data_IF_907759307905
#
_entry.id   IF_907759307905
#
_cell.length_a   1.000
_cell.length_b   1.000
_cell.length_c   1.000
_cell.angle_alpha   90.00
_cell.angle_beta   90.00
_cell.angle_gamma   90.00
#
_symmetry.space_group_name_H-M   'P 1'
#
loop_
_entity.id
_entity.type
_entity.pdbx_description
1 polymer ?
#
# COMPACT_ATOMS: atom_id res chain seq x y z
N UNK A 1 5.52 -49.37 22.65
CA UNK A 1 4.31 -48.79 22.27
C UNK A 1 4.46 -47.39 22.19
N UNK A 2 4.62 -47.05 21.15
CA UNK A 2 4.68 -45.63 20.90
C UNK A 2 3.26 -44.92 20.45
N UNK A 3 3.16 -44.05 21.14
CA UNK A 3 1.98 -43.16 21.05
C UNK A 3 2.10 -42.00 20.05
N UNK A 4 2.03 -42.49 18.66
CA UNK A 4 1.61 -41.29 17.49
C UNK A 4 1.38 -40.06 18.55
N UNK A 5 1.75 -39.50 18.59
CA UNK A 5 0.54 -37.53 18.75
C UNK A 5 0.33 -37.18 16.98
N UNK A 6 -0.66 -37.95 16.58
CA UNK A 6 -1.27 -37.45 15.51
C UNK A 6 -2.69 -36.58 15.72
N UNK A 7 -2.69 -35.27 16.16
CA UNK A 7 -3.41 -34.28 16.19
C UNK A 7 -2.99 -33.18 16.20
N UNK A 8 -2.70 -31.96 14.90
CA UNK A 8 -2.34 -31.30 15.24
C UNK A 8 -3.53 -30.25 16.12
N UNK A 9 -3.12 -29.54 16.84
CA UNK A 9 -3.14 -28.80 17.81
C UNK A 9 -4.03 -27.19 17.07
N UNK A 10 -5.15 -26.86 17.16
CA UNK A 10 -5.30 -25.71 16.59
C UNK A 10 -4.93 -24.81 17.07
N UNK A 11 -4.24 -24.96 18.41
CA UNK A 11 -3.39 -23.57 18.49
C UNK A 11 -2.01 -23.34 17.87
N UNK A 12 -1.33 -24.56 16.83
CA UNK A 12 0.01 -24.95 16.20
C UNK A 12 -0.59 -24.64 14.38
N UNK A 13 -1.87 -23.83 14.07
CA UNK A 13 -2.13 -23.57 12.77
C UNK A 13 -2.32 -21.79 13.04
N UNK A 14 -1.34 -21.13 11.79
CA UNK A 14 -1.75 -19.49 12.27
C UNK A 14 -3.04 -19.35 10.72
N UNK A 15 -3.89 -18.22 11.30
CA UNK A 15 -4.64 -18.30 10.30
C UNK A 15 -4.74 -16.70 9.70
N UNK A 16 -4.89 -16.25 8.54
CA UNK A 16 -4.47 -15.35 7.98
C UNK A 16 -6.17 -14.82 7.08
N UNK A 17 -6.41 -13.49 7.71
CA UNK A 17 -7.11 -12.62 6.61
C UNK A 17 -6.76 -11.64 6.08
N UNK A 18 -6.60 -12.40 4.50
CA UNK A 18 -5.48 -11.28 3.83
C UNK A 18 -6.48 -10.47 2.86
N UNK A 19 -6.49 -9.08 2.32
CA UNK A 19 -6.67 -8.27 1.53
C UNK A 19 -5.96 -8.49 0.04
N UNK A 20 -4.74 -8.87 -0.03
CA UNK A 20 -4.06 -9.05 -0.81
C UNK A 20 -4.69 -10.84 -1.88
N UNK A 21 -4.76 -10.34 -3.05
CA UNK A 21 -5.22 -11.52 -3.86
C UNK A 21 -4.32 -12.68 -3.47
N UNK A 22 -4.85 -14.04 -3.97
CA UNK A 22 -4.32 -15.31 -3.14
C UNK A 22 -2.83 -15.96 -4.18
N UNK A 23 -2.73 -15.27 -5.49
CA UNK A 23 -1.35 -15.85 -6.08
C UNK A 23 -0.41 -14.69 -5.67
N UNK A 24 -0.53 -13.38 -4.81
CA UNK A 24 0.16 -12.69 -4.31
C UNK A 24 0.85 -13.32 -2.58
N UNK A 25 0.30 -13.98 -1.83
CA UNK A 25 0.07 -14.54 -0.66
C UNK A 25 0.50 -15.48 -0.23
N UNK A 26 -0.01 -16.85 -0.93
CA UNK A 26 -0.13 -18.06 -0.80
C UNK A 26 1.24 -18.75 -1.52
N UNK A 27 2.21 -18.41 -2.17
CA UNK A 27 3.60 -18.79 -2.72
C UNK A 27 4.59 -18.61 -1.06
N UNK A 28 4.25 -16.88 -0.71
CA UNK A 28 4.94 -16.61 0.26
C UNK A 28 4.43 -17.40 1.47
N UNK A 29 3.34 -18.24 2.35
CA UNK A 29 3.01 -18.69 3.16
C UNK A 29 3.23 -19.87 2.51
N UNK A 30 3.44 -20.39 1.39
CA UNK A 30 4.25 -21.88 1.51
C UNK A 30 5.28 -22.16 1.25
N UNK A 31 6.22 -20.16 0.96
CA UNK A 31 7.63 -20.57 1.60
C UNK A 31 8.09 -20.65 3.33
N UNK A 32 7.24 -19.60 3.87
CA UNK A 32 7.22 -20.20 5.28
C UNK A 32 6.92 -21.16 5.96
N UNK A 33 6.04 -21.90 5.49
CA UNK A 33 5.68 -23.58 6.13
C UNK A 33 7.13 -24.22 5.72
N UNK A 34 7.89 -24.23 4.58
CA UNK A 34 8.77 -24.95 4.04
C UNK A 34 9.86 -24.40 5.09
N UNK A 35 10.20 -23.43 5.35
CA UNK A 35 11.29 -23.37 6.27
C UNK A 35 11.22 -23.38 7.52
N UNK A 36 9.78 -23.16 8.33
CA UNK A 36 9.85 -23.05 9.47
C UNK A 36 9.02 -24.24 10.20
N UNK A 37 7.96 -25.32 9.00
CA UNK A 37 7.28 -26.09 8.99
C UNK A 37 5.90 -25.54 10.05
N UNK A 38 5.63 -24.20 10.04
CA UNK A 38 4.76 -23.85 10.50
C UNK A 38 3.70 -23.64 9.29
N UNK A 39 2.36 -24.86 9.36
CA UNK A 39 1.39 -24.74 8.89
C UNK A 39 0.41 -23.06 8.84
N UNK A 40 0.35 -22.47 7.75
CA UNK A 40 -0.40 -21.48 7.10
C UNK A 40 -1.67 -21.41 6.77
N UNK A 41 -3.22 -21.04 7.22
CA UNK A 41 -4.29 -21.06 6.87
C UNK A 41 -4.49 -19.46 6.16
N UNK A 42 -5.04 -19.11 4.81
CA UNK A 42 -5.60 -18.25 4.92
C UNK A 42 -6.55 -17.97 4.30
N UNK A 43 -7.74 -17.09 4.63
CA UNK A 43 -8.70 -16.18 3.75
C UNK A 43 -8.53 -15.34 2.91
N UNK A 44 -9.17 -14.65 1.68
CA UNK A 44 -8.56 -13.72 0.83
C UNK A 44 -10.16 -12.98 0.78
N UNK A 45 -10.62 -11.84 1.00
CA UNK A 45 -11.95 -11.18 0.47
C UNK A 45 -11.29 -9.44 0.28
N UNK A 46 -12.22 -8.89 0.33
CA UNK A 46 -11.78 -7.45 -0.16
C UNK A 46 -11.86 -7.00 1.65
N UNK A 47 -11.22 -6.05 1.44
CA UNK A 47 -10.77 -4.79 3.01
C UNK A 47 -12.03 -4.96 3.83
N UNK A 48 -13.04 -4.30 3.87
CA UNK A 48 -13.77 -4.19 4.28
C UNK A 48 -14.82 -5.04 4.08
N UNK A 49 -15.22 -6.04 3.86
CA UNK A 49 -16.33 -7.40 4.14
C UNK A 49 -15.29 -8.33 5.42
N UNK A 50 -13.58 -8.28 4.89
CA UNK A 50 -12.68 -9.26 5.73
C UNK A 50 -12.94 -8.24 7.39
N UNK A 51 -12.82 -6.99 7.54
CA UNK A 51 -12.96 -6.26 8.86
C UNK A 51 -14.07 -6.42 9.48
N UNK A 52 -15.56 -6.00 8.58
CA UNK A 52 -17.13 -6.59 9.66
C UNK A 52 -16.59 -8.32 9.69
N UNK A 53 -16.11 -8.80 8.76
CA UNK A 53 -15.98 -10.43 9.58
C UNK A 53 -15.33 -10.55 10.59
N UNK A 54 -13.87 -10.10 10.62
CA UNK A 54 -13.37 -9.89 12.13
C UNK A 54 -14.15 -9.33 13.35
N UNK A 55 -15.40 -8.47 13.42
CA UNK A 55 -15.91 -7.61 14.02
C UNK A 55 -17.00 -8.38 14.19
N UNK A 56 -17.56 -9.17 13.65
CA UNK A 56 -18.84 -10.04 13.53
C UNK A 56 -18.52 -11.40 14.18
N UNK A 57 -17.35 -11.54 14.27
CA UNK A 57 -16.36 -12.85 14.79
C UNK A 57 -16.24 -12.84 16.22
N UNK A 58 -15.62 -11.35 16.42
CA UNK A 58 -15.23 -10.80 17.94
C UNK A 58 -14.32 -12.11 18.58
N UNK A 59 -14.59 -12.68 19.60
CA UNK A 59 -13.75 -13.43 20.20
C UNK A 59 -14.08 -14.79 19.58
N UNK A 60 -14.58 -14.89 18.88
CA UNK A 60 -14.65 -16.53 18.11
C UNK A 60 -14.02 -16.73 16.91
N UNK A 61 -13.65 -15.42 16.23
CA UNK A 61 -12.42 -15.52 15.42
C UNK A 61 -11.38 -16.41 15.03
N UNK A 62 -11.33 -17.00 14.04
CA UNK A 62 -10.14 -18.15 14.40
C UNK A 62 -8.92 -17.55 13.28
N UNK A 63 -9.20 -16.24 12.75
CA UNK A 63 -7.93 -15.54 12.36
C UNK A 63 -6.86 -14.87 13.81
N UNK A 64 -6.28 -14.97 12.95
CA UNK A 64 -4.94 -14.63 14.28
C UNK A 64 -3.84 -13.53 13.50
N UNK A 65 -4.00 -12.89 11.82
CA UNK A 65 -3.25 -12.31 11.67
C UNK A 65 -4.40 -11.36 10.75
N UNK A 66 -3.97 -10.15 10.53
CA UNK A 66 -4.33 -9.66 9.33
C UNK A 66 -3.60 -9.06 8.14
N UNK A 67 -4.17 -9.21 7.37
CA UNK A 67 -2.67 -8.66 6.22
C UNK A 67 -3.81 -7.76 5.17
N UNK A 68 -2.93 -6.40 5.09
CA UNK A 68 -4.11 -5.75 3.90
C UNK A 68 -2.92 -4.74 3.29
N UNK A 69 -3.85 -4.08 2.69
CA UNK A 69 -2.75 -2.97 1.74
C UNK A 69 -3.93 -1.72 1.92
N UNK A 70 -2.76 -0.52 2.55
CA UNK A 70 -2.98 0.73 2.67
C UNK A 70 -2.73 1.26 4.19
N UNK A 71 -2.22 1.87 4.87
CA UNK A 71 -2.19 2.01 6.14
C UNK A 71 -3.15 2.71 6.75
N UNK A 72 -3.85 3.67 5.98
CA UNK A 72 -5.34 3.99 6.36
C UNK A 72 -6.24 3.13 6.72
N UNK A 73 -6.35 1.74 5.96
CA UNK A 73 -7.01 0.25 6.42
C UNK A 73 -6.43 -0.56 7.85
N UNK A 74 -5.22 0.09 7.85
CA UNK A 74 -3.99 -0.60 8.91
C UNK A 74 -5.04 0.21 10.31
N UNK A 75 -4.76 1.48 10.16
CA UNK A 75 -4.96 2.42 10.95
C UNK A 75 -6.91 2.14 11.60
N UNK A 76 -7.23 2.33 10.21
CA UNK A 76 -8.87 1.64 10.40
C UNK A 76 -8.86 0.02 11.54
N UNK A 77 -8.60 -0.54 11.42
CA UNK A 77 -8.41 -2.09 11.73
C UNK A 77 -7.65 -1.55 13.64
N UNK A 78 -7.05 -0.77 13.57
CA UNK A 78 -6.65 -0.50 15.07
C UNK A 78 -7.90 0.29 15.92
N UNK A 79 -8.27 1.33 15.10
CA UNK A 79 -8.89 2.20 15.60
C UNK A 79 -10.24 1.62 16.52
N UNK A 80 -10.80 0.59 15.58
CA UNK A 80 -11.88 -0.28 15.27
C UNK A 80 -11.68 -1.63 16.42
N UNK A 81 -10.50 -2.06 16.68
CA UNK A 81 -10.39 -2.25 18.03
C UNK A 81 -9.78 -3.81 17.60
N UNK A 82 -9.26 -4.53 16.20
CA UNK A 82 -9.66 -5.42 16.03
C UNK A 82 -7.97 -5.80 16.21
N UNK A 83 -7.31 -4.88 16.11
CA UNK A 83 -5.70 -5.48 16.37
C UNK A 83 -5.32 -5.66 17.76
N UNK A 84 -4.21 -6.41 18.18
CA UNK A 84 -3.41 -6.17 19.43
C UNK A 84 -2.02 -5.84 19.26
N UNK A 85 -1.54 -4.68 20.32
CA UNK A 85 -0.21 -4.40 20.01
C UNK A 85 0.49 -5.68 20.22
N UNK A 86 1.98 -5.66 19.73
CA UNK A 86 2.88 -6.50 19.86
C UNK A 86 4.04 -6.30 20.33
N UNK A 87 4.67 -6.52 20.70
CA UNK A 87 6.39 -6.01 21.27
C UNK A 87 7.24 -7.03 20.67
N UNK A 88 7.69 -6.90 19.30
CA UNK A 88 8.85 -7.06 18.63
C UNK A 88 10.10 -6.25 18.34
N UNK A 89 11.17 -6.46 19.36
CA UNK A 89 12.48 -5.92 18.67
C UNK A 89 12.97 -6.17 16.94
N UNK A 90 12.98 -7.25 16.91
CA UNK A 90 13.32 -7.20 15.54
C UNK A 90 12.34 -7.08 13.94
N UNK A 91 11.00 -6.41 14.47
CA UNK A 91 10.28 -5.80 14.16
C UNK A 91 10.44 -4.17 14.12
N UNK A 92 11.07 -4.09 15.36
CA UNK A 92 10.83 -2.37 15.47
C UNK A 92 12.54 -1.88 14.81
N UNK A 93 13.34 -3.46 14.53
CA UNK A 93 14.82 -2.46 13.83
C UNK A 93 14.89 -2.90 12.47
N UNK A 94 13.76 -3.73 11.82
CA UNK A 94 13.62 -3.98 10.18
C UNK A 94 12.72 -3.27 9.95
N UNK A 95 11.75 -2.28 10.77
CA UNK A 95 11.11 -1.36 10.10
C UNK A 95 11.15 -0.16 10.40
N UNK A 96 11.53 1.00 9.88
CA UNK A 96 11.38 2.42 9.74
C UNK A 96 10.54 2.96 10.58
N UNK A 97 10.55 3.62 11.57
CA UNK A 97 9.28 3.69 12.81
C UNK A 97 8.64 5.11 11.41
N UNK A 98 8.56 5.85 10.61
CA UNK A 98 7.28 6.26 9.90
C UNK A 98 6.58 4.93 9.13
N UNK A 99 7.03 3.77 9.29
CA UNK A 99 6.22 2.68 8.12
C UNK A 99 5.29 1.76 9.50
N UNK A 100 5.65 1.94 10.34
CA UNK A 100 4.49 1.68 11.16
C UNK A 100 3.98 1.89 12.49
N UNK A 101 2.86 1.54 12.79
CA UNK A 101 2.50 2.09 14.06
C UNK A 101 2.92 2.56 15.25
N UNK A 102 3.02 3.65 15.96
CA UNK A 102 3.52 4.18 17.18
C UNK A 102 2.88 3.20 18.54
N UNK A 103 1.65 2.62 17.87
CA UNK A 103 1.25 2.06 19.19
C UNK A 103 1.74 0.40 18.91
N UNK A 104 2.33 0.25 18.05
CA UNK A 104 2.80 -1.51 17.61
C UNK A 104 1.42 -2.22 17.43
N UNK A 105 0.40 -1.77 17.01
CA UNK A 105 -0.42 -2.38 16.49
C UNK A 105 -0.47 -3.13 15.35
N UNK A 106 -0.15 -2.65 14.09
CA UNK A 106 0.44 -2.76 13.18
C UNK A 106 1.61 -2.67 12.32
N UNK A 107 2.09 -3.28 11.56
CA UNK A 107 3.81 -3.25 10.89
C UNK A 107 3.65 -3.29 9.19
N UNK A 108 4.26 -2.50 8.75
CA UNK A 108 4.24 -2.55 6.82
C UNK A 108 5.51 -3.79 6.75
N UNK A 109 5.19 -4.27 5.79
CA UNK A 109 5.60 -5.30 5.54
C UNK A 109 6.35 -5.13 3.90
N UNK A 110 5.98 -4.28 3.04
CA UNK A 110 6.56 -3.62 1.65
C UNK A 110 5.86 -2.31 1.33
N UNK A 111 6.74 -1.76 0.75
CA UNK A 111 6.69 -0.31 0.30
C UNK A 111 5.71 -0.37 -0.91
N UNK A 112 4.52 0.56 -1.68
CA UNK A 112 4.46 1.36 -3.08
C UNK A 112 4.69 3.01 -2.44
N UNK A 113 5.51 3.38 -3.79
CA UNK A 113 5.42 5.00 -4.37
C UNK A 113 4.50 5.05 -5.09
N UNK A 114 3.46 6.14 -4.99
CA UNK A 114 2.62 7.14 -5.84
C UNK A 114 2.77 8.24 -6.64
N UNK A 115 2.88 7.57 -7.77
CA UNK A 115 3.76 8.96 -8.04
C UNK A 115 3.47 9.06 -10.00
N UNK A 116 4.18 9.87 -10.37
CA UNK A 116 3.49 10.78 -11.59
C UNK A 116 4.01 9.87 -12.63
N UNK A 117 3.38 9.18 -13.51
CA UNK A 117 3.65 8.56 -14.94
C UNK A 117 3.34 9.63 -16.07
N UNK A 118 3.76 9.85 -16.94
CA UNK A 118 3.88 10.57 -18.12
C UNK A 118 3.98 10.24 -19.71
N UNK A 119 3.55 10.47 -20.51
CA UNK A 119 4.20 10.45 -22.46
C UNK A 119 5.32 11.00 -22.51
N UNK A 120 6.68 10.43 -22.28
CA UNK A 120 7.23 11.24 -22.85
C UNK A 120 7.60 11.29 -24.53
N UNK A 121 6.01 11.53 -24.79
CA UNK A 121 6.32 12.36 -26.22
C UNK A 121 5.88 13.64 -26.43
N UNK A 122 4.76 13.70 -25.02
CA UNK A 122 4.10 15.14 -25.11
C UNK A 122 4.74 15.73 -23.54
N UNK A 123 5.42 15.45 -22.75
CA UNK A 123 5.44 15.72 -21.40
C UNK A 123 7.27 15.86 -21.48
N UNK A 124 7.85 16.45 -21.12
CA UNK A 124 9.70 16.39 -20.47
C UNK A 124 9.84 16.29 -19.28
N UNK A 125 10.74 15.56 -18.20
CA UNK A 125 10.72 15.67 -17.22
C UNK A 125 11.25 16.62 -16.43
N UNK A 126 11.57 17.87 -17.63
CA UNK A 126 11.71 19.67 -16.91
C UNK A 126 10.43 19.95 -16.07
N UNK A 127 9.38 19.33 -16.80
CA UNK A 127 8.35 20.02 -16.67
C UNK A 127 7.42 19.36 -15.10
N UNK A 128 8.14 18.72 -14.72
CA UNK A 128 7.10 18.06 -14.11
C UNK A 128 7.94 17.99 -12.56
N UNK A 129 7.38 17.69 -11.34
CA UNK A 129 8.38 18.35 -10.22
C UNK A 129 7.65 17.94 -8.72
N UNK A 130 6.12 18.46 -8.20
CA UNK A 130 5.59 18.27 -6.79
C UNK A 130 4.02 17.80 -7.91
N UNK A 131 3.52 17.11 -6.37
CA UNK A 131 1.79 16.63 -6.93
C UNK A 131 0.97 17.88 -7.10
N UNK A 132 1.88 19.00 -5.99
CA UNK A 132 1.20 20.27 -6.23
C UNK A 132 1.15 20.63 -7.31
N UNK A 133 2.38 20.68 -8.33
CA UNK A 133 2.17 21.52 -9.60
C UNK A 133 1.46 21.15 -10.45
N UNK A 134 0.85 19.86 -10.51
CA UNK A 134 -0.43 19.08 -11.15
C UNK A 134 -1.62 20.20 -11.08
N UNK A 135 -1.80 21.09 -10.25
CA UNK A 135 -2.81 22.11 -9.75
C UNK A 135 -2.96 23.19 -10.61
N UNK A 136 -1.20 23.87 -11.46
CA UNK A 136 -1.17 24.57 -12.45
C UNK A 136 -2.00 24.52 -13.63
N UNK A 137 -2.49 25.42 -14.19
CA UNK A 137 -3.10 25.94 -15.91
C UNK A 137 -2.70 25.23 -16.90
N UNK A 138 -0.84 25.04 -16.88
CA UNK A 138 -0.26 24.55 -18.12
C UNK A 138 -0.52 22.81 -17.79
N UNK A 139 -1.50 22.17 -17.06
CA UNK A 139 -2.15 20.99 -17.13
C UNK A 139 -3.35 20.56 -17.13
N UNK A 140 -4.37 21.94 -17.69
CA UNK A 140 -5.77 21.84 -17.93
C UNK A 140 -5.66 20.92 -19.16
N UNK A 141 -6.75 19.86 -19.00
CA UNK A 141 -7.08 18.77 -20.03
C UNK A 141 -5.42 17.99 -20.28
N UNK A 142 -4.77 18.08 -19.33
CA UNK A 142 -4.31 16.72 -19.67
C UNK A 142 -3.71 15.94 -18.30
N UNK A 143 -4.20 16.36 -17.02
CA UNK A 143 -4.07 15.18 -16.27
C UNK A 143 -5.35 13.97 -16.41
N UNK A 144 -4.69 12.93 -15.90
CA UNK A 144 -5.52 11.83 -15.60
C UNK A 144 -5.71 11.77 -14.33
N UNK A 145 -6.43 11.05 -13.73
CA UNK A 145 -6.94 10.47 -12.62
C UNK A 145 -7.77 9.32 -12.13
N UNK A 146 -7.72 8.35 -11.38
CA UNK A 146 -8.64 7.48 -10.92
C UNK A 146 -9.49 7.97 -9.76
N UNK A 147 -10.65 7.50 -9.98
CA UNK A 147 -11.78 7.67 -8.73
C UNK A 147 -11.52 7.67 -7.50
N UNK A 148 -11.73 9.35 -6.91
CA UNK A 148 -11.72 8.97 -5.44
C UNK A 148 -12.05 8.34 -4.20
N UNK A 149 -12.63 6.94 -4.95
CA UNK A 149 -13.07 6.18 -4.26
C UNK A 149 -11.92 5.04 -3.47
N UNK A 150 -11.02 5.17 -4.08
CA UNK A 150 -9.96 4.12 -3.74
C UNK A 150 -9.11 5.03 -2.67
N UNK A 151 -8.62 3.73 -1.85
CA UNK A 151 -7.71 4.31 -0.60
C UNK A 151 -6.76 5.06 -1.33
N UNK A 152 -5.84 3.86 -2.50
CA UNK A 152 -4.55 5.02 -2.66
C UNK A 152 -4.49 6.81 -3.13
N UNK A 153 -5.92 7.09 -3.49
CA UNK A 153 -6.11 8.69 -3.63
C UNK A 153 -6.26 9.43 -2.40
N UNK A 154 -7.16 8.48 -1.26
CA UNK A 154 -7.75 9.06 -0.27
C UNK A 154 -6.33 9.12 0.79
N UNK A 155 -5.54 8.17 0.79
CA UNK A 155 -4.18 8.47 1.80
C UNK A 155 -3.46 9.37 1.02
N UNK A 156 -3.40 9.83 0.07
CA UNK A 156 -2.64 10.74 -0.97
C UNK A 156 -2.99 12.04 -0.79
N UNK A 157 -4.21 12.64 -0.86
CA UNK A 157 -4.99 13.50 -0.10
C UNK A 157 -4.80 14.10 1.26
N UNK A 158 -4.88 12.62 2.32
CA UNK A 158 -4.69 13.06 3.37
C UNK A 158 -2.92 12.95 4.01
N UNK A 159 -1.88 12.46 3.00
CA UNK A 159 -0.67 13.45 3.27
C UNK A 159 -0.53 14.40 2.76
N UNK A 160 -1.46 15.26 1.68
CA UNK A 160 -1.56 16.92 1.49
C UNK A 160 -2.02 17.16 2.46
N UNK A 161 -3.30 16.90 3.13
CA UNK A 161 -3.92 17.74 4.25
C UNK A 161 -2.62 17.66 5.56
N UNK A 162 -2.08 17.16 5.75
CA UNK A 162 -0.91 16.54 6.51
C UNK A 162 0.18 17.75 6.39
N UNK A 163 0.66 17.44 5.45
CA UNK A 163 1.51 18.85 4.66
C UNK A 163 1.31 19.77 4.81
N UNK A 164 0.28 20.29 4.34
CA UNK A 164 -0.57 21.79 3.78
C UNK A 164 -1.73 22.46 4.45
N UNK A 165 -2.19 21.55 5.45
CA UNK A 165 -3.84 22.17 5.89
C UNK A 165 -4.60 21.66 4.66
N UNK A 166 -5.87 21.90 5.85
CA UNK A 166 -7.03 21.33 4.98
C UNK A 166 -7.61 22.19 3.80
N UNK A 167 -7.16 23.90 4.15
CA UNK A 167 -7.66 24.87 2.53
C UNK A 167 -6.82 24.57 1.60
N UNK A 168 -5.35 24.51 2.03
CA UNK A 168 -4.57 24.38 1.23
C UNK A 168 -4.65 22.97 0.04
N UNK A 169 -4.96 21.67 0.75
CA UNK A 169 -5.04 20.95 0.14
C UNK A 169 -6.13 20.78 -1.21
N UNK A 170 -7.25 21.93 -0.37
CA UNK A 170 -8.67 21.34 -0.92
C UNK A 170 -8.27 22.35 -2.44
N UNK A 171 -7.65 23.29 -2.41
CA UNK A 171 -7.61 24.23 -3.41
C UNK A 171 -6.80 23.42 -4.89
N UNK A 172 -5.76 22.39 -3.96
CA UNK A 172 -4.89 21.57 -4.94
C UNK A 172 -5.56 20.61 -5.30
N UNK A 173 -6.57 19.81 -5.14
CA UNK A 173 -7.27 18.82 -5.48
C UNK A 173 -8.62 19.67 -6.53
N UNK A 174 -8.62 20.42 -5.82
CA UNK A 174 -10.11 21.00 -6.39
C UNK A 174 -9.38 21.30 -7.78
N UNK A 175 -7.78 21.89 -8.16
CA UNK A 175 -7.21 22.02 -9.66
C UNK A 175 -6.72 20.95 -10.32
N UNK A 176 -6.64 19.84 -9.68
CA UNK A 176 -6.68 18.73 -10.40
C UNK A 176 -7.84 18.26 -11.02
N UNK A 177 -9.13 18.16 -10.22
CA UNK A 177 -10.30 18.04 -10.84
C UNK A 177 -10.63 19.08 -12.24
N UNK A 178 -9.79 20.27 -11.82
CA UNK A 178 -10.76 20.72 -13.18
C UNK A 178 -9.27 21.11 -14.60
N UNK A 179 -8.21 19.39 -14.09
CA UNK A 179 -7.46 19.93 -14.88
C UNK A 179 -7.04 18.37 -15.79
N UNK A 180 -8.53 17.77 -14.96
CA UNK A 180 -8.90 16.01 -15.52
C UNK A 180 -9.08 16.65 -17.28
N UNK A 181 -8.64 15.73 -18.10
CA UNK A 181 -8.75 15.48 -19.61
C UNK A 181 -10.03 14.77 -20.17
N UNK A 182 -10.07 13.69 -18.85
CA UNK A 182 -11.40 12.71 -18.97
C UNK A 182 -11.78 12.21 -17.39
N UNK A 183 -12.89 11.71 -17.71
CA UNK A 183 -13.28 11.22 -16.36
C UNK A 183 -12.51 10.69 -16.25
N UNK A 184 -12.56 10.48 -14.48
CA UNK A 184 -11.86 9.28 -13.65
C UNK A 184 -11.86 7.95 -13.81
N UNK A 185 -10.32 7.23 -14.02
CA UNK A 185 -10.75 5.76 -14.23
C UNK A 185 -11.06 4.62 -13.10
N UNK A 186 -11.28 3.90 -13.24
CA UNK A 186 -11.78 2.52 -12.35
C UNK A 186 -10.12 2.02 -11.47
N UNK A 187 -9.27 2.41 -11.85
CA UNK A 187 -8.12 1.23 -11.87
C UNK A 187 -6.34 2.18 -12.53
N UNK A 188 -5.95 1.92 -12.04
CA UNK A 188 -4.09 2.70 -12.09
C UNK A 188 -3.70 2.33 -13.31
N UNK A 189 -3.66 0.79 -14.13
CA UNK A 189 -3.71 0.32 -15.32
C UNK A 189 -4.51 0.72 -16.26
N UNK A 190 -5.59 1.23 -16.01
CA UNK A 190 -6.35 1.38 -16.93
C UNK A 190 -6.07 3.03 -17.72
N UNK A 191 -5.39 3.84 -16.34
CA UNK A 191 -4.95 5.30 -16.12
C UNK A 191 -4.09 5.05 -17.40
N UNK A 192 -3.27 4.59 -16.68
CA UNK A 192 -1.24 4.16 -17.21
C UNK A 192 -2.04 4.04 -18.59
N UNK A 193 -2.42 3.13 -19.07
CA UNK A 193 -3.01 2.98 -20.58
C UNK A 193 -3.79 3.97 -21.35
N UNK A 194 -4.54 4.72 -21.00
CA UNK A 194 -4.76 5.92 -21.41
C UNK A 194 -3.92 7.19 -21.52
N UNK A 195 -3.10 7.24 -20.55
CA UNK A 195 -1.54 8.01 -21.22
C UNK A 195 -1.01 7.40 -22.35
N UNK A 196 -0.64 6.12 -22.43
CA UNK A 196 0.06 5.76 -23.68
C UNK A 196 -1.12 5.63 -24.78
N UNK A 197 -2.11 5.95 -24.65
CA UNK A 197 -3.04 6.15 -25.76
C UNK A 197 -3.17 7.62 -26.04
N UNK A 198 -2.63 8.83 -25.50
CA UNK A 198 -2.96 9.75 -25.87
C UNK A 198 -4.35 10.57 -25.46
N UNK A 199 -4.95 10.04 -24.46
CA UNK A 199 -6.11 10.55 -23.92
C UNK A 199 -5.43 11.66 -23.01
N UNK A 200 -4.22 11.99 -22.48
CA UNK A 200 -3.96 12.55 -21.43
C UNK A 200 -2.31 12.37 -21.64
N UNK A 201 -1.75 13.48 -20.81
CA UNK A 201 -0.15 13.92 -20.80
C UNK A 201 0.47 13.16 -19.48
N UNK A 202 -0.16 13.25 -18.56
CA UNK A 202 0.16 12.88 -17.20
C UNK A 202 -0.42 12.00 -16.14
N UNK A 203 -0.08 11.56 -15.59
CA UNK A 203 -0.92 10.74 -14.13
C UNK A 203 -0.76 10.43 -12.93
N UNK A 204 -1.35 10.22 -11.78
CA UNK A 204 -1.22 9.97 -10.66
C UNK A 204 -1.49 8.30 -10.40
N UNK A 205 -0.23 7.74 -10.27
CA UNK A 205 -0.40 5.85 -10.23
C UNK A 205 0.61 5.40 -8.95
N UNK A 206 0.08 4.12 -8.73
CA UNK A 206 1.31 3.38 -7.68
C UNK A 206 2.38 2.81 -8.42
N UNK A 207 3.72 3.22 -8.71
CA UNK A 207 4.66 2.30 -9.13
C UNK A 207 4.57 0.70 -10.02
N UNK A 208 4.76 -0.01 -8.83
CA UNK A 208 3.96 -1.24 -9.31
C UNK A 208 2.85 -1.80 -10.63
N UNK A 209 2.26 -1.19 -10.63
CA UNK A 209 1.64 -1.04 -11.89
C UNK A 209 2.20 -0.92 -13.06
N UNK A 210 2.79 -0.09 -13.14
CA UNK A 210 3.53 0.48 -14.20
C UNK A 210 4.70 -0.91 -14.33
N UNK A 211 5.20 -1.02 -13.50
CA UNK A 211 6.11 -2.33 -13.19
C UNK A 211 5.28 -3.67 -14.14
N UNK A 212 4.10 -3.64 -13.41
CA UNK A 212 3.81 -5.11 -13.96
C UNK A 212 3.19 -4.49 -15.57
N UNK A 213 2.94 -3.46 -16.11
CA UNK A 213 3.28 -3.41 -17.50
C UNK A 213 4.25 -3.47 -18.22
N UNK A 214 5.65 -3.20 -17.93
CA UNK A 214 6.59 -3.13 -18.34
C UNK A 214 7.01 -4.63 -18.22
N UNK A 215 6.58 -5.06 -17.28
CA UNK A 215 6.91 -6.89 -16.98
C UNK A 215 6.54 -7.65 -18.41
N UNK A 216 5.01 -7.16 -18.93
CA UNK A 216 3.97 -7.95 -19.79
C UNK A 216 4.69 -7.21 -21.26
N UNK A 217 4.94 -6.20 -21.08
CA UNK A 217 5.54 -4.92 -22.31
C UNK A 217 6.88 -4.34 -22.05
N UNK A 218 7.83 -4.50 -22.20
CA UNK A 218 9.33 -4.01 -21.49
C UNK A 218 9.32 -2.22 -22.61
N UNK A 219 8.72 -2.46 -23.77
CA UNK A 219 8.76 -0.87 -24.72
C UNK A 219 7.66 -0.14 -24.46
N UNK A 220 6.58 -0.51 -23.70
CA UNK A 220 5.44 0.67 -23.19
C UNK A 220 5.90 2.15 -23.28
N UNK A 221 4.73 2.84 -23.57
CA UNK A 221 5.09 4.18 -24.31
C UNK A 221 5.19 4.80 -22.93
N UNK A 222 5.43 4.84 -21.72
CA UNK A 222 5.25 5.87 -20.85
C UNK A 222 6.17 5.65 -20.17
N UNK A 223 6.53 6.97 -19.40
CA UNK A 223 7.57 6.72 -18.46
C UNK A 223 7.63 7.48 -16.58
N UNK A 224 7.89 6.88 -15.76
CA UNK A 224 7.81 7.26 -14.33
C UNK A 224 8.53 8.53 -13.92
N UNK A 225 8.14 9.42 -13.17
CA UNK A 225 8.77 10.65 -12.30
C UNK A 225 8.41 10.51 -11.10
N UNK A 226 9.76 10.64 -10.41
CA UNK A 226 9.07 10.58 -8.91
C UNK A 226 9.13 11.70 -8.13
N UNK A 227 7.76 12.07 -7.95
CA UNK A 227 7.06 13.03 -7.66
C UNK A 227 7.44 13.46 -5.84
N UNK A 228 7.46 14.64 -5.74
CA UNK A 228 7.55 14.97 -4.17
C UNK A 228 6.28 15.67 -3.94
N UNK A 229 5.93 15.49 -2.74
CA UNK A 229 4.98 16.70 -1.53
C UNK A 229 6.27 17.94 -1.53
N UNK A 230 5.38 19.15 -1.83
CA UNK A 230 6.22 20.30 -1.93
C UNK A 230 7.31 20.41 -0.63
N UNK A 231 8.27 20.48 -0.29
CA UNK A 231 9.47 20.63 0.88
C UNK A 231 9.27 19.09 1.64
N UNK A 232 9.15 17.62 0.89
CA UNK A 232 9.02 16.64 1.28
C UNK A 232 9.71 16.01 0.60
N UNK A 233 9.23 14.82 0.29
CA UNK A 233 9.48 13.29 -0.77
C UNK A 233 8.23 12.91 -1.18
N UNK A 234 8.41 11.67 -1.88
CA UNK A 234 7.51 11.15 -2.71
C UNK A 234 6.26 10.42 -1.64
N UNK A 235 5.27 10.68 -2.22
CA UNK A 235 4.25 9.66 -1.09
C UNK A 235 4.35 8.40 -0.66
N UNK A 236 4.39 7.83 0.10
CA UNK A 236 5.14 5.97 0.41
C UNK A 236 3.47 6.21 1.04
N UNK A 237 3.36 4.22 0.77
CA UNK A 237 2.13 3.84 1.66
C UNK A 237 2.79 2.14 1.93
N UNK A 238 1.62 1.36 2.57
CA UNK A 238 2.38 -0.13 2.67
C UNK A 238 1.67 -0.94 2.40
N UNK A 239 1.75 -2.17 2.09
CA UNK A 239 1.04 -3.36 2.16
C UNK A 239 1.48 -3.70 3.87
N UNK A 240 0.58 -3.78 4.93
CA UNK A 240 1.20 -4.35 6.30
C UNK A 240 0.15 -4.91 6.91
N UNK A 241 0.45 -5.52 8.02
CA UNK A 241 -0.36 -6.28 8.75
C UNK A 241 -0.10 -6.10 10.61
N UNK A 242 -1.08 -7.00 10.75
CA UNK A 242 -1.23 -6.49 12.52
C UNK A 242 -1.84 -7.89 13.02
N UNK A 243 -1.71 -8.52 14.21
CA UNK A 243 -2.20 -9.79 15.33
C UNK A 243 -3.37 -9.27 15.22
N UNK A 244 -4.14 -10.38 15.09
CA UNK A 244 -5.37 -9.85 15.66
C UNK A 244 -5.86 -9.63 17.07
N UNK A 245 -6.81 -9.28 17.76
CA UNK A 245 -7.24 -8.83 18.79
C UNK A 245 -7.79 -10.35 19.66
N UNK A 246 -7.97 -11.09 18.74
CA UNK A 246 -8.86 -12.66 19.97
C UNK A 246 -7.95 -13.53 18.64
N UNK A 247 -6.84 -13.48 18.14
CA UNK A 247 -5.97 -14.53 17.84
C UNK A 247 -5.86 -15.70 18.84
N UNK A 248 -6.16 -17.18 18.40
CA UNK A 248 -5.66 -17.77 19.19
C UNK A 248 -4.22 -18.94 19.49
N UNK A 249 -3.75 -17.81 18.17
CA UNK A 249 -2.30 -18.44 18.26
C UNK A 249 -1.23 -17.16 17.80
N UNK A 250 -1.45 -15.97 18.72
CA UNK A 250 -0.53 -14.78 18.38
C UNK A 250 0.75 -14.96 18.56
N UNK A 251 1.49 -16.11 19.20
CA UNK A 251 3.10 -16.45 19.38
C UNK A 251 3.35 -16.42 17.59
N UNK A 252 2.26 -17.64 16.99
CA UNK A 252 3.25 -17.84 15.37
C UNK A 252 2.39 -16.87 14.44
N UNK A 253 1.27 -15.94 14.93
CA UNK A 253 0.90 -14.69 13.79
C UNK A 253 2.38 -13.80 13.97
N UNK A 254 2.84 -13.30 15.21
CA UNK A 254 4.18 -12.66 15.21
C UNK A 254 5.20 -13.36 14.50
N UNK A 255 5.54 -14.62 15.04
CA UNK A 255 6.69 -15.18 14.34
C UNK A 255 6.07 -15.21 12.85
N UNK A 256 5.61 -15.22 12.18
CA UNK A 256 5.00 -15.31 10.95
C UNK A 256 5.45 -13.44 10.04
N UNK A 257 5.15 -12.36 11.03
CA UNK A 257 5.02 -11.02 10.84
C UNK A 257 6.65 -10.79 10.83
N UNK A 258 7.49 -11.14 11.95
CA UNK A 258 8.90 -11.19 12.25
C UNK A 258 9.79 -11.84 10.59
N UNK A 259 9.10 -13.08 10.53
CA UNK A 259 9.70 -14.01 9.54
C UNK A 259 9.66 -13.13 7.81
N UNK A 260 8.11 -12.48 7.75
CA UNK A 260 8.40 -11.22 6.44
C UNK A 260 8.91 -10.05 6.48
N UNK A 261 9.91 -10.08 7.88
CA UNK A 261 11.16 -8.69 7.28
C UNK A 261 12.05 -9.47 7.05
N UNK A 262 12.58 -10.85 7.25
CA UNK A 262 13.69 -11.46 7.07
C UNK A 262 14.55 -11.39 5.20
N UNK A 263 15.51 -11.20 4.92
CA UNK A 263 15.79 -11.25 3.50
C UNK A 263 15.19 -11.90 2.57
N UNK A 264 14.80 -12.93 2.73
CA UNK A 264 14.34 -13.67 2.07
C UNK A 264 12.91 -13.90 1.58
N UNK A 265 12.15 -13.35 2.69
CA UNK A 265 10.78 -13.02 2.82
C UNK A 265 10.45 -12.09 2.05
N UNK A 266 11.17 -10.71 2.62
CA UNK A 266 11.08 -9.32 1.83
C UNK A 266 11.57 -9.74 0.31
N UNK A 267 12.20 -9.86 0.12
CA UNK A 267 12.56 -9.94 -1.24
C UNK A 267 11.24 -10.72 -2.11
N UNK A 268 11.17 -11.70 -1.77
CA UNK A 268 9.82 -12.44 -2.43
C UNK A 268 8.86 -11.91 -2.25
N UNK A 269 8.27 -11.56 -1.17
CA UNK A 269 7.35 -10.28 -1.44
C UNK A 269 7.32 -9.40 -1.77
N UNK A 270 8.18 -8.46 -2.14
CA UNK A 270 7.98 -7.35 -2.64
C UNK A 270 8.79 -7.53 -4.43
N UNK A 271 9.01 -8.68 -4.63
CA UNK A 271 9.12 -8.84 -6.29
C UNK A 271 7.66 -9.39 -6.67
N UNK A 272 7.07 -10.44 -6.09
CA UNK A 272 6.04 -10.86 -6.34
C UNK A 272 4.52 -9.99 -7.23
N UNK A 273 4.90 -8.41 -6.63
CA UNK A 273 4.00 -7.63 -6.99
C UNK A 273 4.63 -6.49 -7.35
N UNK A 274 6.11 -6.56 -7.70
CA UNK A 274 6.71 -5.18 -7.98
C UNK A 274 6.59 -4.16 -6.80
N UNK A 275 6.78 -4.48 -5.61
CA UNK A 275 6.75 -3.30 -4.90
C UNK A 275 7.76 -3.14 -4.46
N UNK A 276 8.33 -2.28 -3.45
CA UNK A 276 9.64 -2.02 -2.54
C UNK A 276 9.69 -2.85 -1.50
N UNK A 277 10.71 -3.32 -0.69
CA UNK A 277 11.16 -3.76 0.27
C UNK A 277 10.86 -2.63 0.98
N UNK A 278 10.78 -3.31 2.43
CA UNK A 278 10.01 -2.16 3.74
C UNK A 278 11.62 -2.46 3.94
N UNK A 279 12.35 -3.55 4.43
CA UNK A 279 14.23 -3.58 4.88
C UNK A 279 14.77 -2.92 3.61
N UNK A 280 15.58 -2.38 4.17
CA UNK A 280 16.19 -1.12 3.15
C UNK A 280 17.43 -1.72 2.04
N UNK A 281 18.06 -3.01 2.98
CA UNK A 281 19.33 -3.55 2.87
C UNK A 281 19.02 -4.86 1.97
N UNK A 282 17.79 -4.93 0.96
CA UNK A 282 16.64 -5.86 0.13
C UNK A 282 17.01 -5.60 -0.77
N UNK A 283 17.79 -6.54 -2.16
CA UNK A 283 17.57 -5.71 -3.16
C UNK A 283 16.29 -5.89 -3.52
N UNK A 284 15.98 -5.10 -4.50
CA UNK A 284 14.96 -5.02 -5.56
C UNK A 284 14.48 -5.66 -6.67
N UNK A 285 13.74 -6.25 -7.43
CA UNK A 285 13.51 -6.65 -8.87
C UNK A 285 13.96 -5.52 -9.63
N UNK A 286 14.47 -6.04 -10.78
CA UNK A 286 15.41 -5.10 -11.62
C UNK A 286 14.89 -3.94 -12.51
N UNK A 287 13.26 -4.58 -12.67
CA UNK A 287 12.44 -3.65 -12.78
C UNK A 287 12.38 -2.41 -12.17
N UNK A 288 11.81 -2.65 -10.95
CA UNK A 288 12.01 -1.64 -10.29
C UNK A 288 12.93 -0.96 -9.93
N UNK A 289 14.44 -1.42 -9.57
CA UNK A 289 16.10 -1.01 -9.55
C UNK A 289 16.32 -0.43 -11.19
N UNK A 290 15.51 -0.79 -12.29
CA UNK A 290 15.77 0.74 -12.88
C UNK A 290 14.83 1.90 -13.47
N UNK A 291 13.97 1.91 -12.35
CA UNK A 291 13.53 3.28 -11.93
C UNK A 291 14.42 4.44 -11.51
N UNK A 292 15.72 4.17 -10.66
CA UNK A 292 16.14 4.69 -9.87
C UNK A 292 16.13 4.98 -8.90
N UNK A 293 16.60 6.29 -7.67
CA UNK A 293 16.32 6.47 -6.68
C UNK A 293 15.60 7.40 -6.32
N UNK A 294 14.82 7.65 -5.27
CA UNK A 294 13.68 8.90 -5.06
C UNK A 294 13.79 8.85 -3.63
N UNK A 295 13.67 10.12 -2.82
CA UNK A 295 13.43 10.47 -1.45
C UNK A 295 12.13 10.39 -1.22
N UNK A 296 11.24 9.17 -0.08
CA UNK A 296 10.19 8.96 0.18
C UNK A 296 9.75 9.93 1.71
N UNK A 297 8.96 10.53 1.44
CA UNK A 297 8.32 11.21 2.41
C UNK A 297 8.06 10.63 3.90
N UNK A 298 8.40 11.09 4.34
CA UNK A 298 9.15 10.12 5.58
C UNK A 298 7.62 10.68 7.28
N UNK A 299 6.71 11.28 6.57
CA UNK A 299 5.38 11.25 7.48
C UNK A 299 5.06 9.90 7.60
N UNK A 300 4.76 9.89 9.25
CA UNK A 300 4.22 8.64 9.87
C UNK A 300 2.97 7.79 9.60
N UNK A 301 3.26 7.02 8.77
CA UNK A 301 1.37 6.47 7.63
C UNK A 301 0.46 6.09 8.79
N UNK A 302 0.86 6.21 10.21
CA UNK A 302 -0.80 6.55 10.73
C UNK A 302 -1.16 7.79 10.63
N UNK A 303 -1.09 8.78 10.26
CA UNK A 303 -1.35 10.48 10.18
C UNK A 303 -2.38 9.73 8.56
N UNK A 304 -2.26 9.21 7.63
CA UNK A 304 -3.17 8.96 6.93
C UNK A 304 -4.61 8.38 7.05
N UNK A 305 -4.45 7.63 7.84
CA UNK A 305 -5.80 6.78 8.52
C UNK A 305 -6.33 8.11 9.43
N UNK A 306 -5.88 8.56 10.06
CA UNK A 306 -6.71 9.77 11.24
C UNK A 306 -6.91 10.93 10.06
N UNK A 307 -6.50 11.23 9.11
CA UNK A 307 -6.91 11.80 8.46
C UNK A 307 -7.84 11.45 7.12
N UNK A 308 -7.83 10.42 6.63
CA UNK A 308 -8.78 9.82 5.76
C UNK A 308 -9.53 10.58 5.83
N UNK A 309 -10.65 10.48 6.60
CA UNK A 309 -11.81 11.21 6.94
C UNK A 309 -12.22 12.55 6.44
N UNK A 310 -11.03 13.61 6.60
CA UNK A 310 -11.22 14.70 6.14
C UNK A 310 -10.99 14.71 4.57
N UNK A 311 -9.76 13.95 4.42
CA UNK A 311 -9.56 13.86 2.70
C UNK A 311 -11.00 13.05 2.29
N UNK A 312 -12.05 12.60 1.99
CA UNK A 312 -12.77 11.84 1.19
C UNK A 312 -13.68 13.11 1.32
N UNK A 313 -13.98 13.68 2.87
CA UNK A 313 -14.88 14.75 2.61
C UNK A 313 -14.56 16.47 1.71
N UNK A 314 -13.41 15.99 1.48
CA UNK A 314 -12.55 17.16 0.96
C UNK A 314 -12.59 16.82 -0.81
N UNK A 315 -12.57 15.61 -0.91
CA UNK A 315 -12.50 14.78 -2.38
C UNK A 315 -13.98 15.14 -3.11
N UNK A 316 -15.21 14.91 -1.72
CA UNK A 316 -16.31 15.17 -2.05
C UNK A 316 -16.88 16.93 -2.55
N UNK A 317 -16.13 17.57 -1.65
CA UNK A 317 -16.82 18.88 -1.82
C UNK A 317 -16.13 19.49 -3.08
N UNK A 318 -15.22 19.23 -3.52
CA UNK A 318 -14.37 19.59 -4.54
C UNK A 318 -14.93 18.81 -5.59
N UNK A 319 -16.14 17.89 -5.89
CA UNK A 319 -16.72 17.02 -6.58
C UNK A 319 -15.48 15.70 -7.39
N UNK A 320 -14.39 15.08 -7.03
CA UNK A 320 -13.72 14.15 -7.38
C UNK A 320 -14.25 13.08 -7.02
N UNK A 321 -14.62 12.38 -8.17
CA UNK A 321 -15.64 11.30 -7.86
C UNK A 321 -15.03 10.05 -8.24
#
# INVERSE_FOLDING_TARGET
MGCTRNSSDPSSVVTVYSSRADHLIKPIFDLYQERTGQEVRFLTDSEGPLMERLKAEGANSPADLFLTVDAGNLWKAAEEGLLRPIQSKKLEQAIPAHLRDPENQWFGLSLRARTILYSPERVSPSDLSTYEALADEAWAGRLCMRTSRKVYNQSLVAALIAHHGQERAEQIVGAWVRNLATEVFPNDTDLIRAIAAGQCDVGIANSYYFGRLLRDQPDFPVRLFWASLENSGTHLNVSGAGVTRHAKNPEGAQALLEWLTEPEAQKAFAELNLEYPIVTEVARDPIVEGWGSFQGDLLNLRSLGELQTQAVQLMDRVQYR
#
